data_IF_540294858584
#
_entry.id   IF_540294858584
#
_cell.length_a   1.000
_cell.length_b   1.000
_cell.length_c   1.000
_cell.angle_alpha   90.00
_cell.angle_beta   90.00
_cell.angle_gamma   90.00
#
_symmetry.space_group_name_H-M   'P 1'
#
loop_
_entity.id
_entity.type
_entity.pdbx_description
1 polymer ?
#
# COMPACT_ATOMS: atom_id res chain seq x y z
N UNK A 1 -17.84 -8.99 -17.42
CA UNK A 1 -16.68 -7.97 -17.09
C UNK A 1 -15.55 -8.90 -16.48
N UNK A 2 -14.15 -8.81 -16.78
CA UNK A 2 -13.56 -9.66 -16.24
C UNK A 2 -12.77 -9.52 -15.08
N UNK A 3 -13.73 -9.95 -14.23
CA UNK A 3 -12.80 -9.52 -12.72
C UNK A 3 -11.89 -10.26 -12.34
N UNK A 4 -10.65 -9.43 -13.04
CA UNK A 4 -9.23 -9.98 -12.88
C UNK A 4 -9.07 -9.32 -11.55
N UNK A 5 -8.92 -10.09 -10.51
CA UNK A 5 -8.67 -9.50 -8.91
C UNK A 5 -7.27 -9.00 -9.18
N UNK A 6 -7.10 -7.67 -8.79
CA UNK A 6 -6.01 -6.98 -8.71
C UNK A 6 -4.79 -7.69 -7.86
N UNK A 7 -3.82 -8.08 -8.53
CA UNK A 7 -2.90 -8.56 -7.74
C UNK A 7 -1.79 -7.71 -7.26
N UNK A 8 -1.43 -6.75 -6.36
CA UNK A 8 -0.52 -6.63 -5.70
C UNK A 8 0.88 -6.79 -5.51
N UNK A 9 1.82 -6.65 -6.49
CA UNK A 9 3.36 -7.21 -5.84
C UNK A 9 4.06 -7.12 -4.59
N UNK A 10 4.71 -7.53 -4.30
CA UNK A 10 5.80 -6.80 -3.55
C UNK A 10 6.79 -6.08 -4.06
N UNK A 11 8.03 -5.40 -3.52
CA UNK A 11 8.83 -4.95 -3.57
C UNK A 11 10.15 -5.34 -2.97
N UNK A 12 11.33 -5.44 -4.02
CA UNK A 12 12.82 -4.96 -3.47
C UNK A 12 13.77 -3.82 -3.68
N UNK A 13 14.10 -4.06 -3.05
CA UNK A 13 15.42 -2.81 -2.52
C UNK A 13 16.53 -3.49 -3.31
N UNK A 14 17.23 -2.56 -4.48
CA UNK A 14 17.87 -3.40 -4.79
C UNK A 14 19.42 -2.51 -4.15
N UNK A 15 19.52 -1.13 -3.94
CA UNK A 15 20.55 -0.64 -2.86
C UNK A 15 19.46 0.69 -2.83
N UNK A 16 19.73 1.14 -1.77
CA UNK A 16 19.61 2.71 -1.41
C UNK A 16 18.57 2.78 -0.15
N UNK A 17 17.93 1.47 0.54
CA UNK A 17 17.61 1.27 1.40
C UNK A 17 17.15 2.76 2.30
N UNK A 18 18.58 2.84 3.04
CA UNK A 18 18.65 3.87 4.15
C UNK A 18 18.73 5.42 3.48
N UNK A 19 19.62 4.99 2.08
CA UNK A 19 19.69 6.52 1.61
C UNK A 19 18.61 7.49 1.26
N UNK A 20 17.78 6.58 0.35
CA UNK A 20 16.50 7.55 0.01
C UNK A 20 15.47 7.99 1.40
N UNK A 21 15.78 7.58 2.38
CA UNK A 21 15.11 8.30 3.56
C UNK A 21 15.92 9.53 3.70
N UNK A 22 16.78 9.40 3.42
CA UNK A 22 18.21 10.89 3.76
C UNK A 22 18.33 11.49 2.28
N UNK A 23 17.61 11.99 1.89
CA UNK A 23 17.05 12.29 0.18
C UNK A 23 18.64 11.77 -0.88
N UNK A 24 19.08 10.48 -0.95
CA UNK A 24 19.86 9.99 -1.25
C UNK A 24 19.07 8.91 -2.64
N UNK A 25 19.96 8.35 -3.41
CA UNK A 25 19.57 7.37 -4.14
C UNK A 25 19.01 5.82 -3.89
N UNK A 26 17.84 5.45 -4.64
CA UNK A 26 17.79 4.54 -4.49
C UNK A 26 17.30 3.74 -5.78
N UNK A 27 17.03 2.31 -5.84
CA UNK A 27 16.28 1.36 -7.10
C UNK A 27 15.29 0.19 -5.83
N UNK A 28 14.30 0.43 -6.92
CA UNK A 28 13.31 -0.46 -6.52
C UNK A 28 12.58 -1.35 -7.60
N UNK A 29 12.19 -2.80 -7.16
CA UNK A 29 11.87 -3.57 -8.01
C UNK A 29 10.62 -3.93 -7.97
N UNK A 30 9.18 -3.98 -8.81
CA UNK A 30 8.58 -4.91 -8.21
C UNK A 30 8.96 -6.60 -8.03
N UNK A 31 8.43 -7.15 -6.96
CA UNK A 31 8.65 -8.44 -6.92
C UNK A 31 7.34 -9.57 -6.70
N UNK A 32 7.03 -9.93 -7.39
CA UNK A 32 5.71 -10.65 -7.93
C UNK A 32 5.77 -11.83 -7.25
N UNK A 33 6.68 -12.58 -6.89
CA UNK A 33 6.55 -13.81 -5.63
C UNK A 33 5.89 -13.82 -4.98
N UNK A 34 5.95 -12.48 -4.09
CA UNK A 34 4.80 -11.90 -2.98
C UNK A 34 4.35 -10.87 -3.47
N UNK A 35 2.89 -11.49 -3.48
CA UNK A 35 1.81 -10.15 -3.49
C UNK A 35 0.52 -10.59 -2.78
N UNK A 36 -0.33 -9.25 -2.55
CA UNK A 36 -1.59 -9.53 -2.22
C UNK A 36 -3.08 -9.03 -2.79
N UNK A 37 -4.08 -9.55 -2.96
CA UNK A 37 -5.38 -9.53 -3.20
C UNK A 37 -6.70 -9.26 -2.41
N UNK A 38 -7.47 -8.41 -3.19
CA UNK A 38 -9.16 -8.27 -2.41
C UNK A 38 -9.35 -9.44 -2.16
N UNK A 39 -10.18 -10.19 -1.44
CA UNK A 39 -11.29 -10.85 -1.62
C UNK A 39 -11.98 -10.56 -0.60
N UNK A 40 -13.80 -11.23 -0.82
CA UNK A 40 -14.80 -11.29 0.09
C UNK A 40 -14.56 -12.49 0.62
N UNK A 41 -14.59 -12.90 1.76
CA UNK A 41 -15.15 -13.45 2.57
C UNK A 41 -15.53 -13.32 4.04
N UNK A 42 -17.19 -14.15 4.15
CA UNK A 42 -18.29 -14.18 5.16
C UNK A 42 -17.46 -15.11 6.45
N UNK A 43 -17.17 -16.40 6.15
CA UNK A 43 -17.24 -17.30 6.99
C UNK A 43 -15.88 -17.44 7.65
N UNK A 44 -15.05 -16.96 7.13
CA UNK A 44 -13.81 -17.17 8.24
C UNK A 44 -12.36 -15.63 7.60
N UNK A 45 -12.87 -14.76 8.55
CA UNK A 45 -11.74 -13.92 8.29
C UNK A 45 -10.20 -14.40 8.35
N UNK A 46 -9.27 -13.42 7.84
CA UNK A 46 -8.31 -13.37 7.84
C UNK A 46 -7.16 -13.02 8.68
N UNK A 47 -6.20 -13.16 9.25
CA UNK A 47 -5.42 -12.09 10.21
C UNK A 47 -5.39 -10.89 9.69
N UNK A 48 -5.26 -10.40 8.29
CA UNK A 48 -5.43 -9.03 8.09
C UNK A 48 -6.61 -7.91 8.33
N UNK A 49 -7.53 -8.83 8.46
CA UNK A 49 -9.08 -8.13 8.35
C UNK A 49 -9.06 -7.03 9.85
N UNK A 50 -8.72 -7.67 11.09
CA UNK A 50 -8.06 -6.68 12.22
C UNK A 50 -7.20 -5.61 11.86
N UNK A 51 -6.56 -5.97 10.89
CA UNK A 51 -5.13 -5.01 10.69
C UNK A 51 -5.94 -3.75 9.80
N UNK A 52 -6.66 -3.97 8.94
CA UNK A 52 -7.09 -3.22 8.02
C UNK A 52 -8.59 -2.50 8.55
N UNK A 53 -9.39 -2.80 9.91
CA UNK A 53 -10.40 -2.01 10.45
C UNK A 53 -9.18 -1.03 11.39
N UNK A 54 -8.31 -1.30 11.93
CA UNK A 54 -7.29 -0.48 12.28
C UNK A 54 -6.72 0.73 11.99
N UNK A 55 -6.69 -0.21 10.52
CA UNK A 55 -5.94 1.13 9.71
C UNK A 55 -7.17 1.99 9.46
N UNK A 56 -8.52 1.30 9.03
CA UNK A 56 -9.15 2.13 8.52
C UNK A 56 -9.48 3.25 9.90
N UNK A 57 -9.72 2.99 10.90
CA UNK A 57 -9.65 4.61 12.15
C UNK A 57 -8.20 4.97 12.22
N UNK A 58 -7.55 4.70 11.69
CA UNK A 58 -6.56 5.59 11.46
C UNK A 58 -6.26 6.43 10.65
N UNK A 59 -6.93 6.26 9.41
CA UNK A 59 -7.11 6.52 8.39
C UNK A 59 -8.03 8.31 8.61
N UNK A 60 -9.23 7.56 8.95
CA UNK A 60 -10.18 8.25 9.63
C UNK A 60 -9.72 9.69 10.51
N UNK A 61 -9.09 9.17 11.47
CA UNK A 61 -8.61 10.40 12.33
C UNK A 61 -7.39 11.09 11.96
N UNK A 62 -6.71 10.98 10.25
CA UNK A 62 -5.11 11.74 10.10
C UNK A 62 -6.15 12.20 8.91
N UNK A 63 -7.28 12.58 8.57
CA UNK A 63 -8.18 13.56 7.56
C UNK A 63 -8.07 12.40 6.10
N UNK A 64 -7.65 11.43 6.04
CA UNK A 64 -7.95 10.66 4.40
C UNK A 64 -9.34 10.97 3.72
N UNK A 65 -10.18 10.93 4.42
CA UNK A 65 -11.36 11.53 3.94
C UNK A 65 -11.53 12.27 2.64
N UNK A 66 -10.63 13.83 2.73
CA UNK A 66 -10.56 14.06 1.47
C UNK A 66 -9.58 13.16 0.08
N UNK A 67 -8.55 12.33 0.17
CA UNK A 67 -8.12 11.77 -0.65
C UNK A 67 -9.00 10.12 -1.23
N UNK A 68 -9.85 9.73 -0.05
CA UNK A 68 -10.03 8.19 -0.13
C UNK A 68 -11.26 8.08 0.51
N UNK A 69 -12.46 7.06 -0.35
CA UNK A 69 -13.44 6.78 0.38
C UNK A 69 -13.65 6.33 1.37
N UNK A 70 -13.53 6.33 2.62
CA UNK A 70 -13.78 5.52 3.69
C UNK A 70 -14.36 5.33 4.03
N UNK A 71 -16.02 5.74 3.84
CA UNK A 71 -17.51 5.38 3.74
C UNK A 71 -17.29 4.09 3.42
N UNK A 72 -16.84 3.96 1.98
CA UNK A 72 -16.82 2.48 1.21
C UNK A 72 -15.86 1.61 1.70
N UNK A 73 -14.98 2.65 1.79
CA UNK A 73 -13.99 0.81 2.20
C UNK A 73 -13.92 0.22 4.26
N UNK A 74 -15.04 1.21 5.02
CA UNK A 74 -15.82 0.75 5.79
C UNK A 74 -16.96 -0.01 5.71
N UNK A 75 -17.75 -0.10 4.72
CA UNK A 75 -18.83 -1.08 4.27
C UNK A 75 -18.68 -2.19 3.85
N UNK A 76 -17.27 -2.18 2.68
CA UNK A 76 -16.98 -3.38 2.02
C UNK A 76 -16.38 -4.16 3.30
N UNK A 77 -15.16 -3.82 4.06
CA UNK A 77 -15.31 -4.33 5.50
C UNK A 77 -16.11 -4.94 6.26
N UNK A 78 -17.12 -4.21 6.20
CA UNK A 78 -18.42 -4.51 7.09
C UNK A 78 -19.01 -6.33 6.24
N UNK A 79 -19.31 -6.09 5.25
CA UNK A 79 -19.24 -7.36 4.33
C UNK A 79 -18.67 -8.00 3.61
N UNK A 80 -17.59 -8.08 4.29
CA UNK A 80 -16.36 -9.44 4.47
C UNK A 80 -15.41 -9.26 3.61
N UNK A 81 -15.38 -8.00 3.15
CA UNK A 81 -14.25 -7.53 2.30
C UNK A 81 -12.54 -7.66 3.30
N UNK A 82 -11.55 -8.75 2.77
CA UNK A 82 -10.50 -9.27 3.63
C UNK A 82 -8.85 -8.97 2.63
N UNK A 83 -8.08 -9.39 3.14
CA UNK A 83 -6.89 -9.63 1.87
C UNK A 83 -6.30 -10.97 2.08
N UNK A 84 -6.25 -11.63 0.92
CA UNK A 84 -5.31 -12.42 0.99
C UNK A 84 -3.79 -12.08 0.45
N UNK A 85 -2.61 -12.38 1.55
CA UNK A 85 -1.55 -12.29 1.01
C UNK A 85 -0.50 -13.41 1.59
N UNK A 86 0.73 -13.86 0.49
CA UNK A 86 1.80 -14.25 0.84
C UNK A 86 3.07 -13.15 1.43
N UNK A 87 3.07 -12.50 1.31
CA UNK A 87 4.00 -11.57 1.43
C UNK A 87 4.57 -11.79 3.01
N UNK A 88 5.78 -11.98 3.15
CA UNK A 88 6.39 -12.23 4.15
C UNK A 88 6.35 -11.03 5.44
N UNK A 89 5.82 -10.78 6.67
CA UNK A 89 6.41 -9.37 7.90
C UNK A 89 7.28 -9.61 7.98
N UNK A 90 8.10 -7.99 8.07
CA UNK A 90 9.33 -8.08 8.82
C UNK A 90 10.61 -8.61 8.13
N UNK A 91 10.46 -8.82 6.63
CA UNK A 91 11.28 -9.25 5.78
C UNK A 91 12.05 -8.02 4.92
N UNK A 92 11.52 -6.78 4.99
CA UNK A 92 11.79 -6.12 4.00
C UNK A 92 11.15 -6.26 2.78
N UNK A 93 10.81 -6.56 2.25
CA UNK A 93 9.51 -6.99 1.03
C UNK A 93 8.53 -6.54 0.87
N UNK A 94 8.15 -5.17 1.67
CA UNK A 94 7.11 -4.01 1.44
C UNK A 94 5.58 -4.73 1.62
N UNK A 95 5.40 -5.48 2.91
CA UNK A 95 4.37 -6.19 3.09
C UNK A 95 3.30 -4.68 3.65
N UNK A 96 3.74 -3.27 4.64
CA UNK A 96 3.41 -2.76 4.65
C UNK A 96 2.62 -1.84 3.55
N UNK A 97 3.76 -1.56 1.88
CA UNK A 97 3.77 -1.06 1.38
C UNK A 97 2.56 -1.88 0.43
N UNK A 98 2.36 -3.00 0.23
CA UNK A 98 1.27 -3.54 -0.89
C UNK A 98 -0.31 -3.53 -0.19
N UNK A 99 -0.35 -3.13 1.34
CA UNK A 99 -0.95 -2.59 1.98
C UNK A 99 -1.70 -1.47 1.64
N UNK A 100 -1.02 -0.66 1.74
CA UNK A 100 -1.33 0.90 1.24
C UNK A 100 -1.68 0.90 -0.23
N UNK A 101 -0.97 0.68 -1.17
CA UNK A 101 -1.14 0.43 -2.51
C UNK A 101 -2.34 -0.34 -2.81
N UNK A 102 -2.92 -1.26 -2.38
CA UNK A 102 -4.25 -1.80 -2.47
C UNK A 102 -5.44 -0.92 -1.68
N UNK A 103 -5.48 -0.22 -0.80
CA UNK A 103 -6.16 0.70 -0.68
C UNK A 103 -6.47 1.85 -1.39
N UNK A 104 -4.76 2.25 -1.28
CA UNK A 104 -5.04 3.33 -2.10
C UNK A 104 -5.84 3.66 -3.91
N UNK A 105 -5.21 2.17 -4.35
CA UNK A 105 -6.06 2.12 -5.80
C UNK A 105 -7.35 1.50 -5.68
N UNK A 106 -7.99 1.38 -4.54
CA UNK A 106 -9.04 0.47 -4.68
C UNK A 106 -9.87 1.65 -4.32
N UNK A 107 -9.42 2.60 -3.57
CA UNK A 107 -10.40 3.48 -2.94
C UNK A 107 -10.27 5.39 -2.84
N UNK A 108 -9.20 5.61 -3.63
CA UNK A 108 -8.77 6.78 -3.87
C UNK A 108 -9.92 7.74 -4.80
N UNK A 109 -10.61 8.67 -4.53
CA UNK A 109 -11.73 9.81 -5.06
C UNK A 109 -11.03 10.13 -6.49
N UNK A 110 -9.50 10.26 -6.17
CA UNK A 110 -8.97 11.19 -7.88
C UNK A 110 -7.73 10.57 -7.22
N UNK A 111 -7.25 9.68 -8.70
CA UNK A 111 -5.83 9.19 -8.89
C UNK A 111 -5.13 10.69 -8.80
N UNK A 112 -4.02 10.61 -8.31
CA UNK A 112 -2.92 11.28 -8.41
C UNK A 112 -1.71 10.94 -9.56
N UNK A 113 -1.96 11.99 -10.59
CA UNK A 113 -0.72 11.63 -11.92
C UNK A 113 0.47 12.54 -11.64
N UNK A 114 0.80 13.18 -10.29
CA UNK A 114 1.98 13.53 -10.45
C UNK A 114 2.95 12.67 -9.20
N UNK A 115 3.80 12.31 -9.70
CA UNK A 115 4.59 11.02 -9.03
C UNK A 115 5.52 11.43 -7.82
N UNK A 116 5.89 12.84 -7.57
CA UNK A 116 6.35 13.01 -6.28
C UNK A 116 4.93 13.21 -5.74
N UNK A 117 3.77 13.74 -5.84
CA UNK A 117 2.64 13.69 -4.91
C UNK A 117 2.13 12.70 -4.53
N UNK A 118 2.04 11.95 -5.48
CA UNK A 118 1.83 10.47 -5.41
C UNK A 118 2.37 9.65 -3.86
N UNK A 119 3.79 9.57 -4.08
CA UNK A 119 4.61 9.25 -3.86
C UNK A 119 4.15 9.72 -1.80
N UNK A 120 4.22 11.19 -1.82
CA UNK A 120 4.26 11.88 -0.64
C UNK A 120 2.53 11.23 0.20
N UNK A 121 1.42 10.82 -1.08
CA UNK A 121 0.18 10.63 -0.27
C UNK A 121 0.38 9.03 0.09
N UNK A 122 0.92 8.53 -0.45
CA UNK A 122 1.63 6.82 -0.19
C UNK A 122 2.18 7.06 1.02
N UNK A 123 3.64 7.51 1.01
CA UNK A 123 4.61 7.89 2.16
C UNK A 123 3.74 7.94 3.44
N UNK A 124 2.69 9.07 3.78
CA UNK A 124 1.53 9.63 4.76
C UNK A 124 0.91 8.28 4.87
N UNK A 125 0.29 7.46 4.16
CA UNK A 125 -0.75 6.43 4.63
C UNK A 125 0.61 5.19 5.27
N UNK A 126 1.51 5.25 5.20
CA UNK A 126 2.73 4.33 5.36
C UNK A 126 3.15 4.62 6.92
N UNK A 127 3.35 5.85 7.16
CA UNK A 127 3.35 6.19 8.62
C UNK A 127 2.34 5.20 9.44
N UNK A 128 1.48 5.12 9.54
CA UNK A 128 0.55 4.10 10.16
C UNK A 128 2.07 3.29 10.39
N UNK A 129 2.46 2.06 9.53
CA UNK A 129 3.17 0.91 10.07
C UNK A 129 4.20 1.70 10.37
N UNK A 130 4.89 2.71 10.18
CA UNK A 130 6.56 3.38 10.54
C UNK A 130 6.28 4.53 10.72
N UNK A 131 7.07 4.82 11.85
CA UNK A 131 7.52 6.66 12.18
C UNK A 131 7.90 7.19 11.30
N UNK A 132 8.32 6.94 10.20
CA UNK A 132 8.88 7.99 9.05
C UNK A 132 8.46 6.69 7.85
N UNK A 133 8.14 7.32 6.25
CA UNK A 133 8.64 6.55 5.62
C UNK A 133 8.92 7.41 4.12
N UNK A 134 9.10 6.85 3.38
CA UNK A 134 10.13 7.51 1.57
C UNK A 134 9.04 7.51 0.97
N UNK A 135 7.95 6.64 1.21
CA UNK A 135 6.64 6.04 0.55
C UNK A 135 7.03 5.82 -1.00
N UNK A 136 8.75 5.34 -0.96
CA UNK A 136 8.76 4.64 -2.34
C UNK A 136 8.49 3.10 -2.43
N UNK A 137 8.36 2.36 -0.90
CA UNK A 137 7.25 0.52 -1.08
C UNK A 137 6.22 1.15 -1.73
N UNK A 138 5.90 1.22 -0.94
CA UNK A 138 3.59 1.68 -1.95
C UNK A 138 3.81 2.20 -2.92
N UNK A 139 4.85 3.12 -3.55
CA UNK A 139 4.86 3.22 -4.99
C UNK A 139 5.25 2.05 -5.96
N UNK A 140 6.38 1.62 -5.97
CA UNK A 140 6.46 0.59 -6.08
C UNK A 140 5.87 -0.18 -6.70
N UNK A 141 4.57 -1.23 -5.49
CA UNK A 141 3.78 -2.14 -5.18
C UNK A 141 2.48 -1.30 -6.38
N UNK A 142 2.09 -0.25 -5.98
CA UNK A 142 1.03 0.59 -6.67
C UNK A 142 1.33 0.26 -8.10
N UNK A 143 2.59 1.43 -8.83
CA UNK A 143 2.64 1.28 -10.26
C UNK A 143 3.10 -0.48 -10.52
N UNK A 144 3.58 -1.39 -9.94
CA UNK A 144 4.08 -1.96 -10.68
C UNK A 144 5.65 -2.08 -11.47
N UNK A 145 6.36 -1.22 -11.31
CA UNK A 145 6.76 -0.65 -12.16
C UNK A 145 8.49 -0.77 -11.33
N UNK A 146 9.59 -0.51 -11.87
CA UNK A 146 11.39 -0.14 -11.39
C UNK A 146 10.95 1.09 -11.10
N UNK A 147 11.11 1.44 -10.15
CA UNK A 147 11.59 3.27 -9.39
C UNK A 147 12.73 3.40 -9.19
N UNK A 148 12.95 4.41 -9.76
CA UNK A 148 14.92 4.58 -9.23
C UNK A 148 14.75 6.55 -9.19
N UNK A 149 14.98 6.67 -7.61
CA UNK A 149 14.99 7.78 -6.74
C UNK A 149 16.50 8.16 -7.50
N UNK A 150 16.62 9.10 -7.83
CA UNK A 150 17.84 10.39 -7.88
C UNK A 150 17.55 10.98 -6.60
N UNK A 151 18.77 11.48 -6.09
CA UNK A 151 19.36 12.63 -5.25
C UNK A 151 19.20 14.02 -6.02
N UNK A 152 18.26 14.69 -4.78
CA UNK A 152 18.00 15.67 -4.71
C UNK A 152 19.02 16.81 -5.23
#
# INVERSE_FOLDING_TARGET
MNNQSLNYPSKLMLFGEYAVIAGGEGLAVPYPTFSAQWKFNTSSPSEYKPHLEHFLVWLKANNFDSILQLSVFENDLQHGLDMASNVPVGYGVGSSGVVVAAIYDKYVIRREHDIQTLKKILASMENYFHATSSGLDPLVCYLNKVVHVKPN
#
